data_IF_295773227093
#
_entry.id   IF_295773227093
#
_cell.length_a   1.000
_cell.length_b   1.000
_cell.length_c   1.000
_cell.angle_alpha   90.00
_cell.angle_beta   90.00
_cell.angle_gamma   90.00
#
_symmetry.space_group_name_H-M   'P 1'
#
loop_
_entity.id
_entity.type
_entity.pdbx_description
1 polymer ?
#
# COMPACT_ATOMS: atom_id res chain seq x y z
N UNK A 1 12.78 -2.65 -20.44
CA UNK A 1 12.76 -2.43 -19.11
C UNK A 1 13.46 -0.93 -18.74
N UNK A 2 12.18 -0.17 -18.76
CA UNK A 2 12.28 1.22 -18.41
C UNK A 2 13.66 1.68 -17.45
N UNK A 3 14.65 2.49 -17.17
CA UNK A 3 15.19 2.83 -16.03
C UNK A 3 14.68 4.15 -15.60
N UNK A 4 14.18 3.89 -13.85
CA UNK A 4 14.01 5.14 -13.57
C UNK A 4 14.76 6.54 -13.33
N UNK A 5 14.50 7.57 -13.63
CA UNK A 5 15.01 8.64 -13.34
C UNK A 5 14.70 9.92 -12.60
N UNK A 6 15.49 9.59 -12.06
CA UNK A 6 15.58 11.05 -10.72
C UNK A 6 16.26 12.34 -11.13
N UNK A 7 15.77 14.04 -11.35
CA UNK A 7 16.39 14.76 -10.99
C UNK A 7 15.67 15.44 -10.18
N UNK A 8 16.88 16.76 -10.10
CA UNK A 8 16.46 18.01 -9.44
C UNK A 8 15.55 18.74 -10.77
N UNK A 9 14.85 19.85 -9.81
CA UNK A 9 13.77 20.69 -10.96
C UNK A 9 14.57 21.42 -12.19
N UNK A 10 15.97 21.49 -11.74
CA UNK A 10 16.97 22.51 -12.74
C UNK A 10 16.73 21.57 -14.10
N UNK A 11 16.51 19.80 -14.24
CA UNK A 11 17.12 19.01 -14.74
C UNK A 11 18.50 18.12 -14.65
N UNK A 12 18.70 18.52 -14.04
CA UNK A 12 20.24 17.79 -13.96
C UNK A 12 20.15 16.12 -13.22
N UNK A 13 20.06 15.13 -13.79
CA UNK A 13 20.07 13.86 -13.45
C UNK A 13 20.67 13.16 -12.18
N UNK A 14 20.25 13.11 -11.19
CA UNK A 14 20.47 12.06 -9.91
C UNK A 14 20.96 10.98 -9.78
N UNK A 15 19.80 10.49 -10.27
CA UNK A 15 19.80 9.01 -9.94
C UNK A 15 19.09 8.38 -11.39
N UNK A 16 19.80 7.42 -11.91
CA UNK A 16 19.41 6.45 -13.27
C UNK A 16 19.00 5.01 -12.07
N UNK A 17 17.98 3.91 -12.11
CA UNK A 17 17.80 3.43 -11.36
C UNK A 17 17.14 2.25 -12.36
N UNK A 18 17.65 1.16 -12.79
CA UNK A 18 17.55 0.00 -13.72
C UNK A 18 16.22 -0.75 -13.18
N UNK A 19 15.04 -0.58 -13.48
CA UNK A 19 14.02 -1.49 -12.65
C UNK A 19 13.66 -2.50 -13.66
N UNK A 20 13.65 -3.57 -12.69
CA UNK A 20 13.55 -4.90 -12.60
C UNK A 20 11.48 -5.31 -12.83
N UNK A 21 11.05 -6.32 -13.36
CA UNK A 21 9.94 -6.77 -13.63
C UNK A 21 9.10 -6.77 -12.08
N UNK A 22 8.26 -7.00 -12.10
CA UNK A 22 7.67 -7.20 -10.66
C UNK A 22 7.80 -6.52 -9.30
N UNK A 23 9.08 -5.78 -9.75
CA UNK A 23 9.94 -5.32 -8.45
C UNK A 23 8.72 -3.97 -7.45
N UNK A 24 9.49 -3.95 -6.49
CA UNK A 24 8.92 -2.60 -5.61
C UNK A 24 10.05 -1.70 -5.10
N UNK A 25 10.20 -0.62 -5.48
CA UNK A 25 10.89 0.13 -4.67
C UNK A 25 10.36 0.91 -4.04
N UNK A 26 11.18 1.24 -2.98
CA UNK A 26 10.49 2.48 -2.15
C UNK A 26 11.52 3.71 -1.81
N UNK A 27 10.74 4.76 -1.58
CA UNK A 27 11.23 6.07 -2.02
C UNK A 27 11.20 7.04 -0.80
N UNK A 28 12.21 7.74 -0.52
CA UNK A 28 11.83 8.35 1.34
C UNK A 28 13.31 8.72 1.32
N UNK A 29 12.84 9.76 2.73
CA UNK A 29 14.24 10.06 3.11
C UNK A 29 14.93 9.27 4.47
N UNK A 30 14.22 8.12 4.47
CA UNK A 30 15.00 6.97 5.41
C UNK A 30 15.45 6.56 5.05
N UNK A 31 17.04 5.96 5.45
CA UNK A 31 18.14 5.68 4.86
C UNK A 31 17.83 4.01 4.71
N UNK A 32 16.51 3.59 5.02
CA UNK A 32 15.73 2.25 4.71
C UNK A 32 15.47 1.86 3.49
N UNK A 33 15.01 2.88 3.00
CA UNK A 33 14.48 3.23 1.25
C UNK A 33 15.42 2.93 0.44
N UNK A 34 14.87 2.37 -0.50
CA UNK A 34 15.47 1.89 -2.24
C UNK A 34 16.09 2.66 -2.35
N UNK A 35 15.43 3.82 -2.54
CA UNK A 35 16.07 5.33 -3.18
C UNK A 35 15.65 6.00 -1.69
N UNK A 36 16.85 6.61 -1.34
CA UNK A 36 16.82 7.80 -0.68
C UNK A 36 17.33 9.28 -1.15
N UNK A 37 16.16 9.91 -0.87
CA UNK A 37 16.25 11.43 -1.11
C UNK A 37 16.62 12.11 0.38
N UNK A 38 17.68 12.65 0.57
CA UNK A 38 17.96 12.86 2.39
C UNK A 38 17.59 14.10 2.42
N UNK A 39 16.22 14.84 2.03
CA UNK A 39 15.67 15.93 2.27
C UNK A 39 14.77 16.49 2.87
N UNK A 40 14.29 17.22 3.76
CA UNK A 40 13.26 17.56 4.85
C UNK A 40 11.92 17.53 4.12
N UNK A 41 11.69 18.25 3.29
CA UNK A 41 10.41 18.00 2.24
C UNK A 41 10.25 16.60 1.73
N UNK A 42 11.01 15.65 1.29
CA UNK A 42 11.16 13.72 1.54
C UNK A 42 10.45 13.47 2.96
N UNK A 43 9.03 12.87 2.74
CA UNK A 43 8.74 11.99 4.28
C UNK A 43 9.58 10.73 4.30
N UNK A 44 9.55 10.18 5.32
CA UNK A 44 10.59 8.93 5.49
C UNK A 44 10.23 7.61 4.64
N UNK A 45 8.98 7.29 4.56
CA UNK A 45 8.23 6.74 3.37
C UNK A 45 7.68 7.60 2.76
N UNK A 46 7.70 8.37 2.14
CA UNK A 46 7.02 9.37 1.03
C UNK A 46 6.28 8.72 -0.24
N UNK A 47 6.84 7.62 -0.89
CA UNK A 47 6.35 6.80 -2.30
C UNK A 47 6.44 5.50 -2.26
N UNK A 48 5.45 4.30 -2.92
CA UNK A 48 6.27 3.43 -3.13
C UNK A 48 6.05 3.46 -5.17
N UNK A 49 7.28 2.49 -5.34
CA UNK A 49 7.11 2.66 -6.94
C UNK A 49 6.85 1.20 -7.15
N UNK A 50 5.81 0.27 -8.12
CA UNK A 50 6.16 -0.97 -8.18
C UNK A 50 5.21 -1.36 -9.85
N UNK A 51 5.69 -2.13 -10.32
CA UNK A 51 5.60 -2.46 -11.74
C UNK A 51 3.64 -3.30 -11.58
N UNK A 52 3.11 -3.41 -12.72
CA UNK A 52 1.69 -3.99 -12.86
C UNK A 52 1.44 -4.39 -14.15
N UNK A 53 1.72 -5.85 -14.57
CA UNK A 53 1.67 -5.63 -16.17
C UNK A 53 2.53 -5.08 -17.09
N UNK A 54 3.54 -4.45 -16.92
CA UNK A 54 4.72 -3.65 -17.84
C UNK A 54 4.45 -2.23 -17.15
N UNK A 55 3.34 -1.91 -16.62
CA UNK A 55 3.26 -0.53 -16.49
C UNK A 55 3.84 -0.21 -15.10
N UNK A 56 4.18 0.93 -14.54
CA UNK A 56 5.05 1.50 -13.92
C UNK A 56 3.96 2.42 -12.76
N UNK A 57 3.93 2.59 -11.51
CA UNK A 57 2.85 2.99 -10.83
C UNK A 57 3.63 3.36 -9.33
N UNK A 58 3.32 4.81 -9.35
CA UNK A 58 3.59 5.54 -7.57
C UNK A 58 2.54 5.58 -6.94
N UNK A 59 2.36 5.05 -5.85
CA UNK A 59 1.85 5.54 -5.18
C UNK A 59 1.79 5.96 -3.67
N UNK A 60 1.42 7.54 -3.45
CA UNK A 60 1.72 8.23 -2.48
C UNK A 60 1.38 7.34 -0.87
N UNK A 61 2.34 7.79 -0.08
CA UNK A 61 2.10 6.81 1.26
C UNK A 61 2.15 7.58 2.61
N UNK A 62 1.15 8.72 2.22
CA UNK A 62 0.42 9.74 3.12
C UNK A 62 1.42 11.06 3.54
N UNK A 63 2.26 10.89 1.84
CA UNK A 63 3.35 12.15 2.71
C UNK A 63 3.04 13.47 3.18
N UNK A 64 3.68 14.55 3.69
CA UNK A 64 3.51 15.49 3.92
C UNK A 64 3.68 16.87 2.80
N UNK A 65 4.75 16.35 1.87
CA UNK A 65 4.93 17.34 0.42
C UNK A 65 4.09 16.84 -0.24
N UNK A 66 3.13 15.64 -0.57
CA UNK A 66 1.94 15.04 -1.70
C UNK A 66 3.12 14.74 -2.77
N UNK A 67 2.22 13.85 -3.70
CA UNK A 67 2.81 13.82 -5.10
C UNK A 67 2.03 15.14 -5.65
N UNK A 68 2.93 15.04 -7.01
CA UNK A 68 2.55 16.46 -8.00
C UNK A 68 2.89 15.95 -9.51
N UNK A 69 2.08 16.06 -10.37
CA UNK A 69 1.95 15.96 -11.99
C UNK A 69 1.39 16.48 -12.58
N UNK A 70 1.36 16.06 -13.73
CA UNK A 70 0.95 17.44 -14.95
C UNK A 70 -0.44 17.67 -14.38
N UNK A 71 -1.45 16.85 -14.39
CA UNK A 71 -3.00 17.45 -13.34
C UNK A 71 -2.58 18.01 -12.19
N UNK A 72 -1.85 18.16 -11.05
CA UNK A 72 -1.85 18.68 -10.14
C UNK A 72 -1.32 17.77 -9.27
N UNK A 73 -1.82 18.15 -8.05
CA UNK A 73 -1.56 17.46 -6.69
C UNK A 73 -2.37 16.10 -6.73
N UNK A 74 -1.78 14.75 -6.70
CA UNK A 74 -2.51 13.36 -6.97
C UNK A 74 -1.46 12.99 -5.40
N UNK A 75 -2.23 11.46 -5.16
CA UNK A 75 -2.01 10.49 -4.05
C UNK A 75 -1.48 8.92 -5.24
N UNK A 76 -1.82 9.31 -6.12
CA UNK A 76 -1.84 8.39 -7.28
C UNK A 76 -0.86 8.35 -8.68
N UNK A 77 -0.09 8.14 -9.02
CA UNK A 77 0.44 8.58 -10.32
C UNK A 77 0.87 7.04 -11.25
N UNK A 78 0.62 6.95 -12.31
CA UNK A 78 0.75 5.85 -13.87
C UNK A 78 1.80 6.27 -14.66
N UNK A 79 2.84 5.75 -14.55
CA UNK A 79 3.82 6.31 -15.45
C UNK A 79 3.34 5.16 -16.84
N UNK A 80 2.58 6.81 -17.42
CA UNK A 80 1.83 6.23 -19.14
C UNK A 80 2.00 7.30 -19.77
N UNK A 81 2.82 6.94 -20.38
CA UNK A 81 3.19 8.31 -22.24
C UNK A 81 4.16 8.46 -21.91
N UNK A 82 4.69 9.11 -23.16
CA UNK A 82 5.74 9.67 -23.11
C UNK A 82 6.88 10.66 -22.20
N UNK A 83 5.31 11.18 -21.61
CA UNK A 83 5.61 12.93 -20.59
C UNK A 83 5.39 12.66 -19.62
N UNK A 84 5.10 11.59 -18.73
CA UNK A 84 4.40 11.20 -17.45
C UNK A 84 5.60 11.16 -16.73
N UNK A 85 5.64 12.58 -15.71
CA UNK A 85 6.31 13.36 -14.71
C UNK A 85 5.91 13.07 -13.45
N UNK A 86 6.37 13.10 -11.97
CA UNK A 86 5.70 13.09 -11.00
C UNK A 86 7.07 13.88 -10.07
N UNK A 87 6.55 14.95 -9.48
CA UNK A 87 7.69 15.54 -8.29
C UNK A 87 6.40 14.94 -6.63
N UNK A 88 8.09 14.88 -6.58
CA UNK A 88 8.64 14.14 -4.95
C UNK A 88 8.98 15.36 -4.27
N UNK A 89 8.91 15.66 -3.62
CA UNK A 89 9.20 16.86 -2.55
C UNK A 89 10.44 17.80 -3.15
N UNK A 90 11.72 17.59 -3.38
CA UNK A 90 12.73 17.81 -4.05
C UNK A 90 12.78 17.43 -5.12
N UNK A 91 12.82 16.29 -6.05
CA UNK A 91 13.00 15.82 -7.05
C UNK A 91 12.15 15.71 -7.94
N UNK A 92 12.16 15.44 -9.37
CA UNK A 92 11.27 15.05 -10.36
C UNK A 92 11.90 13.58 -10.96
N UNK A 93 10.54 12.54 -10.70
CA UNK A 93 10.86 11.21 -11.29
C UNK A 93 9.99 11.05 -12.82
N UNK A 94 10.96 10.41 -13.59
CA UNK A 94 10.10 10.06 -14.59
C UNK A 94 11.02 8.70 -15.56
N UNK A 95 10.41 7.76 -16.20
CA UNK A 95 11.06 6.42 -16.84
C UNK A 95 11.70 7.00 -17.76
N UNK A 96 13.08 6.09 -18.20
CA UNK A 96 13.54 6.39 -19.48
C UNK A 96 12.97 6.14 -21.08
N UNK A 97 12.07 4.85 -20.92
CA UNK A 97 11.32 4.80 -22.50
C UNK A 97 10.15 5.79 -22.45
N UNK A 98 9.82 7.03 -21.56
CA UNK A 98 9.28 7.50 -21.91
C UNK A 98 10.33 9.04 -22.35
N UNK A 99 9.94 9.71 -22.91
CA UNK A 99 10.94 10.50 -23.47
C UNK A 99 11.04 11.94 -21.80
N UNK A 100 12.48 12.49 -21.24
CA UNK A 100 12.91 13.15 -20.59
C UNK A 100 12.17 14.29 -20.46
N UNK A 101 10.80 14.52 -19.90
CA UNK A 101 10.34 15.68 -19.67
C UNK A 101 11.42 16.90 -19.97
N UNK A 102 10.63 18.03 -20.59
CA UNK A 102 11.41 19.19 -21.28
C UNK A 102 11.39 19.88 -20.12
N UNK A 103 12.31 20.63 -19.43
CA UNK A 103 12.92 21.64 -18.29
C UNK A 103 11.54 22.40 -18.15
N UNK A 104 10.76 21.70 -16.96
CA UNK A 104 9.77 22.68 -16.95
C UNK A 104 10.17 24.13 -16.02
N UNK A 105 9.66 25.16 -16.59
CA UNK A 105 10.26 26.29 -15.71
C UNK A 105 9.47 26.87 -13.75
N UNK A 106 10.25 26.36 -13.33
CA UNK A 106 10.07 27.23 -11.91
C UNK A 106 11.49 27.72 -11.65
N UNK A 107 11.71 29.07 -10.92
CA UNK A 107 13.20 29.60 -12.02
C UNK A 107 14.24 29.53 -10.97
N UNK A 108 15.38 29.53 -11.79
CA UNK A 108 16.68 29.87 -11.46
C UNK A 108 17.32 28.50 -10.89
N UNK A 109 17.62 27.10 -11.77
CA UNK A 109 18.63 26.70 -11.76
C UNK A 109 20.15 27.17 -12.57
N UNK A 110 20.83 27.36 -11.58
CA UNK A 110 22.39 27.80 -12.01
C UNK A 110 23.21 26.50 -12.66
N UNK A 111 23.67 26.17 -13.35
CA UNK A 111 24.43 25.28 -13.90
C UNK A 111 26.11 25.09 -13.47
N UNK A 112 26.27 24.09 -12.68
CA UNK A 112 27.63 23.61 -12.25
C UNK A 112 27.92 22.45 -12.41
N UNK A 113 28.63 21.07 -13.03
CA UNK A 113 28.60 19.55 -12.67
C UNK A 113 29.12 19.46 -11.03
N UNK A 114 28.61 18.53 -10.59
CA UNK A 114 28.86 17.98 -9.36
C UNK A 114 28.09 16.53 -9.10
N UNK A 115 29.16 15.65 -9.19
CA UNK A 115 28.71 14.06 -9.11
C UNK A 115 27.21 14.04 -7.92
N UNK A 116 26.61 13.30 -8.15
CA UNK A 116 25.24 13.07 -7.19
C UNK A 116 25.42 12.86 -6.06
N UNK A 117 25.34 13.79 -4.58
CA UNK A 117 25.05 13.10 -3.25
C UNK A 117 24.13 12.35 -3.44
N UNK A 118 23.62 11.28 -3.93
CA UNK A 118 22.93 10.29 -3.65
C UNK A 118 23.96 8.78 -3.52
N UNK A 119 23.58 8.19 -2.58
CA UNK A 119 24.17 6.70 -2.77
C UNK A 119 23.15 6.15 -2.90
N UNK A 120 23.40 5.38 -3.43
CA UNK A 120 22.07 4.15 -3.86
C UNK A 120 22.68 2.95 -3.06
N UNK A 121 21.80 2.35 -2.49
CA UNK A 121 22.04 1.74 -0.97
C UNK A 121 23.07 0.64 -0.94
N UNK A 122 23.41 0.01 -2.33
CA UNK A 122 24.05 -0.67 -2.63
C UNK A 122 25.86 0.03 -2.98
N UNK A 123 25.99 0.98 -2.37
CA UNK A 123 27.54 2.08 -2.53
C UNK A 123 28.36 2.09 -1.12
N UNK A 124 27.28 1.09 -0.26
CA UNK A 124 27.44 0.94 1.25
C UNK A 124 28.14 -0.55 1.06
N UNK A 125 29.05 -0.31 -0.44
CA UNK A 125 29.49 -1.97 0.12
C UNK A 125 30.63 -2.41 1.69
N UNK A 126 30.10 -2.90 2.38
CA UNK A 126 30.36 -3.35 3.31
C UNK A 126 31.25 -4.38 2.41
N UNK A 127 32.52 -4.27 2.68
CA UNK A 127 33.31 -5.67 1.98
C UNK A 127 32.84 -7.19 2.27
N UNK A 128 31.75 -7.40 2.96
CA UNK A 128 31.32 -8.85 3.69
C UNK A 128 30.03 -8.79 2.24
N UNK A 129 30.35 -9.64 1.78
CA UNK A 129 28.95 -10.17 0.86
C UNK A 129 27.95 -10.44 1.97
N UNK A 130 26.62 -9.99 1.83
CA UNK A 130 25.60 -10.13 2.97
C UNK A 130 25.56 -11.45 2.46
N UNK A 131 25.99 -12.45 3.67
CA UNK A 131 24.83 -13.79 3.48
C UNK A 131 23.59 -13.11 3.13
N UNK A 132 22.71 -14.01 2.12
CA UNK A 132 21.39 -14.12 2.31
C UNK A 132 21.43 -14.60 4.08
N UNK A 133 21.14 -13.39 4.53
CA UNK A 133 20.62 -14.51 6.08
C UNK A 133 19.37 -14.84 6.22
N UNK A 134 18.59 -15.88 6.06
CA UNK A 134 17.42 -16.22 6.11
C UNK A 134 17.17 -15.53 7.65
N UNK A 135 16.33 -14.31 6.67
CA UNK A 135 15.68 -13.17 7.87
C UNK A 135 14.53 -14.03 8.55
N UNK A 136 14.67 -13.81 10.27
CA UNK A 136 14.07 -14.02 10.57
C UNK A 136 12.35 -13.52 10.64
N UNK A 137 11.69 -13.28 9.40
CA UNK A 137 10.33 -12.59 9.19
C UNK A 137 9.23 -13.72 9.22
N UNK A 138 8.71 -13.83 10.50
CA UNK A 138 7.08 -14.22 10.13
C UNK A 138 6.84 -14.12 8.93
N UNK A 139 6.34 -14.95 8.11
CA UNK A 139 5.44 -14.91 7.07
C UNK A 139 4.27 -14.37 7.97
N UNK A 140 3.79 -13.25 7.06
CA UNK A 140 2.69 -12.69 7.54
C UNK A 140 1.37 -13.72 6.20
N UNK A 141 0.33 -14.24 7.60
CA UNK A 141 -0.75 -14.66 7.16
C UNK A 141 -2.00 -13.72 6.71
N UNK A 142 -2.35 -13.89 5.59
CA UNK A 142 -4.47 -13.40 5.60
C UNK A 142 -5.26 -13.90 5.42
N UNK A 143 -5.82 -13.71 6.92
CA UNK A 143 -7.35 -14.50 6.63
C UNK A 143 -8.00 -13.80 5.88
N UNK A 144 -9.25 -14.54 5.34
CA UNK A 144 -10.07 -13.70 4.56
C UNK A 144 -11.09 -14.20 4.46
N UNK A 145 -12.43 -13.01 4.56
CA UNK A 145 -13.71 -13.94 4.23
C UNK A 145 -14.70 -12.83 3.88
N UNK A 146 -15.72 -13.44 2.87
CA UNK A 146 -16.60 -12.45 2.54
C UNK A 146 -17.87 -12.12 3.40
N UNK A 147 -18.85 -11.33 2.90
CA UNK A 147 -20.27 -12.02 3.27
C UNK A 147 -20.99 -12.88 2.43
N UNK A 148 -21.76 -13.36 2.90
CA UNK A 148 -22.38 -14.69 2.60
C UNK A 148 -20.92 -16.23 2.54
N UNK A 149 -20.38 -16.22 3.01
CA UNK A 149 -19.41 -16.85 3.04
C UNK A 149 -18.62 -17.12 4.10
N UNK A 150 -18.99 -18.26 4.74
CA UNK A 150 -18.56 -19.06 6.04
C UNK A 150 -17.09 -19.69 5.89
N UNK A 151 -16.53 -19.45 4.26
CA UNK A 151 -15.07 -20.01 4.46
C UNK A 151 -13.90 -19.23 4.94
N UNK A 152 -13.13 -19.35 5.39
CA UNK A 152 -11.91 -18.41 5.63
C UNK A 152 -10.76 -18.82 4.66
N UNK A 153 -10.02 -18.12 3.78
CA UNK A 153 -8.77 -18.39 3.55
C UNK A 153 -7.53 -18.21 4.07
N UNK A 154 -6.71 -19.13 4.10
CA UNK A 154 -5.55 -18.16 4.49
C UNK A 154 -4.75 -18.24 3.19
N UNK A 155 -3.88 -16.94 2.87
CA UNK A 155 -2.95 -16.88 2.15
C UNK A 155 -1.40 -16.49 2.94
N UNK A 156 -0.47 -17.52 2.47
CA UNK A 156 1.00 -16.95 2.98
C UNK A 156 1.58 -16.20 1.89
N UNK A 157 2.42 -14.62 2.50
CA UNK A 157 2.71 -13.98 1.69
C UNK A 157 4.71 -14.29 1.21
N UNK A 158 4.47 -15.02 1.70
CA UNK A 158 6.46 -15.90 1.63
C UNK A 158 7.25 -14.59 1.75
N UNK A 159 8.18 -14.97 1.31
CA UNK A 159 9.21 -13.99 0.76
C UNK A 159 8.67 -12.72 -0.92
N UNK A 160 7.87 -12.74 -0.64
CA UNK A 160 6.60 -12.19 -2.57
C UNK A 160 7.70 -10.43 -2.10
N UNK A 161 8.33 -9.60 -2.89
CA UNK A 161 8.71 -8.88 -2.71
C UNK A 161 7.53 -7.19 -2.74
N UNK A 162 6.79 -7.88 -3.31
CA UNK A 162 5.10 -7.06 -2.73
C UNK A 162 3.79 -7.95 -3.71
N UNK A 163 2.90 -7.76 -3.07
CA UNK A 163 1.50 -8.86 -3.21
C UNK A 163 0.09 -7.86 -3.49
N UNK A 164 -0.05 -7.86 -5.18
CA UNK A 164 -1.27 -6.36 -5.31
C UNK A 164 -2.66 -7.39 -5.12
N UNK A 165 -3.34 -6.53 -4.69
CA UNK A 165 -4.56 -6.66 -4.39
C UNK A 165 -5.45 -5.74 -5.11
N UNK A 166 -6.70 -6.11 -5.63
CA UNK A 166 -7.61 -6.20 -6.68
C UNK A 166 -9.11 -6.58 -7.10
N UNK A 167 -9.56 -6.30 -8.02
CA UNK A 167 -10.72 -7.09 -8.73
C UNK A 167 -10.10 -7.53 -10.33
N UNK A 168 -9.01 -6.83 -10.85
CA UNK A 168 -8.49 -7.62 -11.62
C UNK A 168 -7.72 -9.16 -11.43
N UNK A 169 -8.18 -9.94 -12.52
CA UNK A 169 -7.44 -11.29 -12.24
C UNK A 169 -6.15 -11.54 -12.71
N UNK A 170 -5.61 -10.28 -12.37
CA UNK A 170 -3.88 -9.77 -12.55
C UNK A 170 -3.15 -9.60 -11.25
N UNK A 171 -4.41 -9.28 -10.42
CA UNK A 171 -3.60 -8.95 -9.11
C UNK A 171 -3.06 -10.03 -8.59
N UNK A 172 -2.39 -10.31 -7.39
CA UNK A 172 -2.44 -11.42 -6.75
C UNK A 172 -3.19 -12.05 -5.90
N UNK A 173 -4.22 -11.00 -4.93
CA UNK A 173 -4.80 -11.43 -4.35
C UNK A 173 -6.45 -10.66 -5.41
N UNK A 174 -7.11 -11.59 -6.18
CA UNK A 174 -8.05 -11.05 -6.62
C UNK A 174 -9.27 -11.17 -5.64
N UNK A 175 -10.22 -10.03 -5.74
CA UNK A 175 -11.25 -9.82 -4.90
C UNK A 175 -12.40 -9.39 -5.69
N UNK A 176 -13.40 -10.65 -6.30
CA UNK A 176 -14.51 -10.69 -7.38
C UNK A 176 -15.38 -9.58 -6.42
N UNK A 177 -15.69 -8.66 -6.47
CA UNK A 177 -15.95 -7.40 -5.78
C UNK A 177 -16.40 -6.05 -6.47
N UNK A 178 -17.14 -5.49 -6.90
CA UNK A 178 -17.99 -3.65 -7.42
C UNK A 178 -17.00 -3.02 -7.12
N UNK A 179 -16.71 -3.16 -5.77
CA UNK A 179 -16.52 -2.24 -5.11
C UNK A 179 -14.86 -1.82 -4.94
N UNK A 180 -13.99 -2.97 -5.41
CA UNK A 180 -12.59 -3.12 -5.49
C UNK A 180 -12.55 -2.58 -7.30
N UNK A 181 -11.03 -1.79 -6.88
CA UNK A 181 -10.83 -1.63 -8.50
C UNK A 181 -10.31 -2.16 -8.56
N UNK A 182 -9.60 -2.60 -10.07
CA UNK A 182 -9.12 -3.35 -10.57
C UNK A 182 -7.42 -4.02 -10.07
N UNK A 183 -6.75 -2.51 -9.43
CA UNK A 183 -5.55 -2.33 -9.06
C UNK A 183 -6.21 -1.77 -7.53
N UNK A 184 -6.44 -1.80 -6.37
CA UNK A 184 -7.00 -1.57 -5.33
C UNK A 184 -5.33 -1.11 -4.35
N UNK A 185 -4.99 -2.25 -3.94
CA UNK A 185 -4.14 -2.06 -2.58
C UNK A 185 -2.68 -2.43 -3.43
N UNK A 186 -1.44 -1.82 -2.73
CA UNK A 186 -0.27 -2.77 -2.79
C UNK A 186 0.31 -3.17 -1.12
N UNK A 187 0.44 -4.66 -0.78
CA UNK A 187 0.81 -5.13 0.13
C UNK A 187 2.85 -4.81 -0.43
N UNK A 188 3.69 -4.56 0.65
CA UNK A 188 4.86 -4.38 0.28
C UNK A 188 5.44 -4.14 1.71
N UNK A 189 6.95 -4.87 1.71
CA UNK A 189 7.95 -4.95 3.01
C UNK A 189 8.52 -3.16 2.85
N UNK A 190 8.17 -3.08 4.46
CA UNK A 190 9.19 -2.02 4.97
C UNK A 190 9.90 -2.72 5.86
N UNK A 191 10.89 -2.44 5.86
CA UNK A 191 12.04 -2.66 6.33
C UNK A 191 11.89 -4.27 7.29
N UNK A 192 11.72 -4.80 8.66
CA UNK A 192 11.13 -5.66 9.16
C UNK A 192 9.78 -6.22 9.06
N UNK A 193 8.10 -5.58 8.31
CA UNK A 193 7.71 -5.07 8.52
C UNK A 193 6.71 -5.76 7.31
N UNK A 194 5.32 -5.48 7.18
CA UNK A 194 4.70 -5.28 6.34
C UNK A 194 3.95 -4.19 6.29
N UNK A 195 3.38 -3.49 4.82
CA UNK A 195 2.76 -2.39 5.46
C UNK A 195 1.79 -2.53 3.90
N UNK A 196 0.39 -1.81 3.86
CA UNK A 196 -0.31 -2.04 2.85
C UNK A 196 -0.63 -0.31 2.54
N UNK A 197 -0.61 -0.10 0.98
CA UNK A 197 -0.82 1.12 0.65
C UNK A 197 -1.95 1.09 -0.56
N UNK A 198 -2.95 2.42 -0.37
CA UNK A 198 -3.77 3.01 -1.24
C UNK A 198 -3.07 2.92 -3.04
N UNK A 199 -3.23 1.83 -3.71
CA UNK A 199 -3.18 1.82 -5.17
C UNK A 199 -3.92 2.66 -6.10
N UNK A 200 -4.61 4.22 -5.76
CA UNK A 200 -5.09 4.35 -6.12
C UNK A 200 -6.44 4.08 -6.90
N UNK A 201 -7.33 3.88 -5.79
CA UNK A 201 -8.22 2.84 -5.59
C UNK A 201 -9.51 4.13 -5.60
N UNK A 202 -10.60 3.72 -6.02
CA UNK A 202 -12.21 4.78 -6.29
C UNK A 202 -12.62 4.99 -4.94
N UNK A 203 -12.61 3.52 -3.85
CA UNK A 203 -13.12 4.11 -2.57
C UNK A 203 -12.23 3.83 -1.31
N UNK A 204 -10.53 4.17 -2.18
CA UNK A 204 -9.75 4.34 -0.94
C UNK A 204 -9.23 3.09 -0.22
N UNK A 205 -8.11 2.54 0.48
CA UNK A 205 -7.42 1.88 1.19
C UNK A 205 -9.07 2.13 2.27
N UNK A 206 -9.35 1.31 3.38
CA UNK A 206 -9.87 0.96 4.86
C UNK A 206 -9.35 0.11 5.15
N UNK A 207 -9.20 0.51 6.76
CA UNK A 207 -8.33 0.01 7.64
C UNK A 207 -8.79 0.11 9.07
N UNK A 208 -9.60 -0.64 9.93
CA UNK A 208 -10.46 -0.20 10.98
C UNK A 208 -11.65 0.89 11.23
N UNK A 209 -12.27 0.66 9.89
CA UNK A 209 -13.52 1.34 9.63
C UNK A 209 -13.07 3.15 8.99
N UNK A 210 -11.77 3.20 8.95
CA UNK A 210 -10.84 4.28 8.40
C UNK A 210 -10.31 4.33 7.32
N UNK A 211 -10.09 5.19 6.63
CA UNK A 211 -9.49 5.53 5.16
C UNK A 211 -7.79 6.26 5.48
N UNK A 212 -7.24 5.51 4.76
CA UNK A 212 -5.61 5.03 4.42
C UNK A 212 -5.31 5.39 3.12
N UNK A 213 -3.89 6.11 3.09
CA UNK A 213 -3.04 6.43 1.90
C UNK A 213 -2.12 5.03 2.30
N UNK A 214 -1.56 4.58 3.65
CA UNK A 214 -0.36 3.79 3.98
C UNK A 214 -0.88 3.08 5.59
N UNK A 215 -1.05 2.05 5.56
CA UNK A 215 -1.10 1.47 7.44
C UNK A 215 -0.04 0.25 6.96
N UNK A 216 0.65 0.10 8.18
CA UNK A 216 0.89 -0.89 8.86
C UNK A 216 0.20 -2.12 9.25
N UNK A 217 0.39 -3.09 8.73
CA UNK A 217 -0.20 -4.45 8.83
C UNK A 217 0.38 -5.44 10.10
N UNK A 218 -0.45 -4.87 11.01
CA UNK A 218 -0.30 -5.25 12.88
C UNK A 218 -1.59 -6.57 12.65
N UNK A 219 -1.38 -7.58 13.31
CA UNK A 219 -2.38 -8.50 13.69
C UNK A 219 -3.39 -8.28 14.11
N UNK A 220 -4.69 -8.94 13.51
CA UNK A 220 -5.65 -8.37 13.69
C UNK A 220 -5.93 -6.82 13.35
N UNK A 221 -5.49 -6.32 12.46
CA UNK A 221 -5.83 -5.38 11.68
C UNK A 221 -7.24 -5.72 10.44
N UNK A 222 -8.26 -5.09 10.64
CA UNK A 222 -9.28 -4.75 9.79
C UNK A 222 -8.91 -4.41 8.12
N UNK A 223 -8.46 -5.27 7.35
CA UNK A 223 -8.65 -4.60 6.03
C UNK A 223 -9.91 -4.96 5.14
N UNK A 224 -10.69 -3.52 4.86
CA UNK A 224 -12.35 -3.78 4.03
C UNK A 224 -11.94 -3.26 2.48
N UNK A 225 -12.26 -4.09 1.85
CA UNK A 225 -12.50 -4.66 0.39
C UNK A 225 -13.60 -4.56 -0.17
N UNK A 226 -14.19 -3.90 -0.33
CA UNK A 226 -16.31 -4.13 -0.52
C UNK A 226 -16.83 -5.45 0.87
N UNK A 227 -17.51 -6.38 0.49
CA UNK A 227 -17.93 -7.48 1.28
C UNK A 227 -16.92 -8.44 1.61
N UNK A 228 -15.61 -8.16 1.48
CA UNK A 228 -14.76 -9.07 1.69
C UNK A 228 -13.80 -8.30 2.48
N UNK A 229 -13.45 -8.78 4.00
CA UNK A 229 -12.68 -8.38 5.14
C UNK A 229 -11.30 -9.61 4.92
N UNK A 230 -10.04 -9.13 5.22
CA UNK A 230 -9.00 -9.42 4.99
C UNK A 230 -8.07 -9.39 6.44
N UNK A 231 -7.21 -9.56 7.22
CA UNK A 231 -6.95 -9.61 8.37
C UNK A 231 -5.72 -10.61 8.79
N UNK A 232 -4.43 -9.81 8.95
CA UNK A 232 -3.38 -10.09 9.10
C UNK A 232 -3.34 -10.84 10.23
N UNK A 233 -2.70 -11.94 10.13
CA UNK A 233 -2.60 -13.34 10.97
C UNK A 233 -0.92 -13.41 11.90
N UNK A 234 -0.59 -14.14 12.73
CA UNK A 234 0.95 -14.67 12.66
C UNK A 234 0.81 -16.10 12.77
N UNK A 235 1.95 -16.48 12.31
CA UNK A 235 1.52 -18.11 12.09
C UNK A 235 1.14 -18.69 13.14
N UNK A 236 1.50 -18.55 14.22
CA UNK A 236 1.76 -19.03 15.87
C UNK A 236 0.48 -19.02 16.78
N UNK A 237 -0.78 -18.04 15.75
CA UNK A 237 -1.68 -17.70 16.28
C UNK A 237 -2.52 -18.86 15.34
N UNK A 238 -1.97 -19.43 14.66
CA UNK A 238 -2.82 -20.60 13.77
C UNK A 238 -2.30 -22.03 14.23
N UNK A 239 -1.33 -22.08 14.76
CA UNK A 239 -1.07 -23.32 14.91
C UNK A 239 -0.59 -23.34 16.61
N UNK A 240 -1.45 -23.22 17.73
CA UNK A 240 -0.65 -23.25 18.78
C UNK A 240 0.14 -24.81 19.06
N UNK A 241 1.31 -24.11 19.96
CA UNK A 241 2.33 -25.26 20.29
C UNK A 241 1.85 -26.58 21.31
N UNK A 242 0.74 -26.13 21.77
CA UNK A 242 0.38 -27.22 22.72
C UNK A 242 -1.24 -27.34 22.35
N UNK A 243 -1.48 -28.48 21.89
CA UNK A 243 -3.41 -28.80 21.97
C UNK A 243 -2.81 -30.05 22.92
N UNK A 244 -3.23 -29.99 24.40
CA UNK A 244 -3.64 -30.43 24.48
C UNK A 244 -5.09 -31.32 24.00
N UNK A 245 -5.24 -32.81 23.79
CA UNK A 245 -6.40 -33.56 23.06
C UNK A 245 -7.36 -32.82 23.44
N UNK A 246 -8.08 -31.99 23.20
CA UNK A 246 -9.65 -31.53 23.49
C UNK A 246 -9.79 -30.83 23.24
N UNK A 247 -11.04 -30.99 21.93
CA UNK A 247 -11.91 -30.30 21.29
C UNK A 247 -11.73 -29.34 20.39
N UNK A 248 -12.19 -29.52 19.26
CA UNK A 248 -12.20 -28.60 17.88
C UNK A 248 -11.83 -27.28 17.82
N UNK A 249 -11.12 -27.84 16.31
CA UNK A 249 -10.08 -26.47 15.72
C UNK A 249 -10.88 -25.75 15.37
N UNK A 250 -12.36 -25.70 15.52
CA UNK A 250 -13.40 -24.64 14.85
C UNK A 250 -13.34 -23.47 16.06
N UNK A 251 -12.71 -23.74 17.18
CA UNK A 251 -12.86 -22.60 18.23
C UNK A 251 -11.63 -21.56 18.29
N UNK A 252 -10.51 -21.79 17.90
CA UNK A 252 -9.18 -20.98 17.79
C UNK A 252 -9.79 -19.74 16.65
N UNK A 253 -9.94 -19.68 15.99
CA UNK A 253 -10.91 -18.72 15.30
C UNK A 253 -11.63 -17.73 16.17
N UNK A 254 -12.34 -17.63 16.80
CA UNK A 254 -13.54 -17.40 17.77
C UNK A 254 -12.58 -16.94 18.86
N UNK A 255 -11.54 -17.61 19.54
CA UNK A 255 -10.93 -17.33 20.11
C UNK A 255 -9.53 -16.21 20.13
N UNK A 256 -9.19 -16.36 18.64
CA UNK A 256 -8.42 -14.84 18.23
C UNK A 256 -8.99 -13.64 18.02
N UNK A 257 -10.73 -13.68 18.57
CA UNK A 257 -11.91 -12.28 18.47
C UNK A 257 -12.02 -11.72 17.53
N UNK A 258 -11.61 -12.55 16.32
CA UNK A 258 -11.95 -12.04 14.96
C UNK A 258 -13.56 -12.09 14.78
N UNK A 259 -14.30 -13.27 15.59
CA UNK A 259 -15.81 -13.07 15.60
C UNK A 259 -16.38 -11.59 16.07
N UNK A 260 -15.34 -11.05 17.31
CA UNK A 260 -16.23 -9.93 17.73
C UNK A 260 -15.78 -8.38 16.94
N UNK A 261 -14.80 -8.79 15.88
CA UNK A 261 -14.49 -7.64 15.37
C UNK A 261 -15.49 -7.34 14.36
N UNK A 262 -16.15 -8.60 13.93
CA UNK A 262 -17.43 -8.25 12.75
C UNK A 262 -18.52 -7.94 13.50
N UNK A 263 -19.24 -8.13 15.00
CA UNK A 263 -20.12 -8.09 15.72
C UNK A 263 -20.42 -6.75 15.81
N UNK A 264 -19.47 -5.72 15.89
CA UNK A 264 -20.06 -4.13 16.45
C UNK A 264 -20.96 -3.68 15.50
N UNK A 265 -22.20 -4.45 15.77
CA UNK A 265 -23.13 -3.35 14.97
C UNK A 265 -24.79 -3.98 15.15
N UNK A 266 -24.58 -4.81 16.30
CA UNK A 266 -26.27 -5.23 16.72
C UNK A 266 -25.92 -5.38 18.35
N UNK A 267 -26.18 -3.77 18.67
CA UNK A 267 -27.16 -3.45 19.78
C UNK A 267 -27.17 -1.85 19.95
N UNK A 268 -28.18 -1.64 19.41
CA UNK A 268 -28.83 -0.54 19.37
C UNK A 268 -30.56 -1.50 19.32
N UNK A 269 -30.64 -1.92 20.69
CA UNK A 269 -32.17 -2.25 19.80
C UNK A 269 -33.74 -1.18 21.09
N UNK A 270 -34.64 -1.43 20.00
CA UNK A 270 -35.83 -1.07 21.35
C UNK A 270 -36.48 0.44 21.21
N UNK A 271 -37.53 0.68 20.94
CA UNK A 271 -38.46 0.40 20.33
C UNK A 271 -39.44 1.65 19.61
N UNK A 272 -40.22 1.47 18.86
CA UNK A 272 -41.69 1.79 19.05
C UNK A 272 -42.25 1.64 17.97
N UNK A 273 -42.75 0.57 17.59
CA UNK A 273 -44.07 0.24 16.76
C UNK A 273 -45.40 1.01 17.32
N UNK A 274 -46.24 1.93 16.50
CA UNK A 274 -47.69 2.06 17.39
C UNK A 274 -48.14 3.05 15.89
N UNK A 275 -48.88 2.42 14.70
CA UNK A 275 -49.88 2.84 14.58
C UNK A 275 -50.54 4.43 14.10
N UNK A 276 -50.18 4.73 12.86
CA UNK A 276 -51.55 5.11 12.05
C UNK A 276 -52.50 6.47 12.82
N UNK A 277 -52.42 7.75 11.81
CA UNK A 277 -53.55 8.99 11.41
C UNK A 277 -54.32 8.52 11.17
N UNK A 278 -55.64 9.35 11.19
CA UNK A 278 -55.66 10.80 11.36
C UNK A 278 -56.94 11.10 12.15
N UNK A 279 -57.50 12.38 11.39
CA UNK A 279 -58.26 13.27 11.69
C UNK A 279 -58.66 13.99 12.82
N UNK A 280 -58.25 15.70 12.10
CA UNK A 280 -59.32 17.14 12.79
C UNK A 280 -60.66 16.35 13.44
N UNK A 281 -61.38 17.33 14.17
CA UNK A 281 -61.61 18.58 14.01
C UNK A 281 -61.69 19.44 15.34
N UNK A 282 -61.44 20.73 14.86
CA UNK A 282 -61.56 22.10 15.72
C UNK A 282 -63.00 22.53 16.58
N UNK A 283 -63.33 23.15 17.36
CA UNK A 283 -63.78 24.14 17.81
C UNK A 283 -64.75 23.66 19.05
N UNK A 284 -65.29 24.34 20.22
CA UNK A 284 -65.86 25.94 19.78
C UNK A 284 -64.81 26.74 20.21
#
# INVERSE_FOLDING_TARGET
>A
MPDLLVSNPGGDLLLSQSLQSRSLLTLGRSDRSTIVIPDDRTSRHHAVLFDHLGVWHLADLGSKAGLENEAGKTTFHQFAGDEAWVRMGPVILWLSDTTAPEPHPDPSAMKLPTEPPFRIASEFLRDETPPAKPTDHLPLLLAGRSEGSKSIRILDLGDAARILIGSSGHADICIDDPAVSPLHAVIYREEDRWAIADAGSEQGLRANGKRWLRKLLEPGTLLEFGDTTLVPVLPEALFPEEIEESEEVEDIFDQLDLGSAFTASESASRSNDGESLPSRPRKP
#
